data_IF_893502315727
#
_entry.id   IF_893502315727
#
_cell.length_a   1.000
_cell.length_b   1.000
_cell.length_c   1.000
_cell.angle_alpha   90.00
_cell.angle_beta   90.00
_cell.angle_gamma   90.00
#
_symmetry.space_group_name_H-M   'P 1'
#
loop_
_entity.id
_entity.type
_entity.pdbx_description
1 polymer ?
#
# COMPACT_ATOMS: atom_id res chain seq x y z
N UNK A 1 28.09 4.13 -13.62
CA UNK A 1 27.94 3.18 -12.63
C UNK A 1 27.12 3.09 -11.98
N UNK A 2 26.01 2.27 -11.60
CA UNK A 2 25.23 2.89 -10.46
C UNK A 2 24.92 2.92 -9.87
N UNK A 3 23.98 4.18 -9.11
CA UNK A 3 23.74 4.38 -8.00
C UNK A 3 23.27 3.33 -6.83
N UNK A 4 23.79 2.87 -6.40
CA UNK A 4 22.97 1.64 -5.30
C UNK A 4 21.96 2.10 -4.59
N UNK A 5 21.24 2.09 -4.87
CA UNK A 5 19.68 2.70 -4.28
C UNK A 5 19.21 1.47 -3.22
N UNK A 6 19.67 1.64 -2.17
CA UNK A 6 18.60 1.29 -0.91
C UNK A 6 18.26 -0.50 -0.51
N UNK A 7 19.58 -1.23 -0.96
CA UNK A 7 19.15 -2.53 -0.32
C UNK A 7 19.62 -2.81 0.80
N UNK A 8 20.15 -2.01 1.96
CA UNK A 8 20.76 -2.21 2.68
C UNK A 8 19.35 -1.92 4.14
N UNK A 9 18.65 -0.62 3.75
CA UNK A 9 17.60 -0.13 4.41
C UNK A 9 16.42 -1.32 4.83
N UNK A 10 16.23 -1.71 5.99
CA UNK A 10 14.87 -2.04 6.54
C UNK A 10 14.80 -3.94 6.89
N UNK A 11 16.14 -4.33 7.63
CA UNK A 11 16.18 -5.56 8.42
C UNK A 11 14.80 -4.89 9.80
N UNK A 12 13.96 -5.26 9.53
CA UNK A 12 12.38 -4.41 10.10
C UNK A 12 12.16 -5.15 11.48
N UNK A 13 11.96 -4.08 12.28
CA UNK A 13 12.23 -4.54 14.16
C UNK A 13 10.62 -4.46 14.06
N UNK A 14 9.78 -3.69 13.39
CA UNK A 14 7.99 -3.92 13.02
C UNK A 14 7.36 -5.28 13.05
N UNK A 15 6.44 -5.72 13.65
CA UNK A 15 5.31 -6.88 13.66
C UNK A 15 4.90 -6.82 12.08
N UNK A 16 4.59 -5.51 11.89
CA UNK A 16 3.76 -5.30 10.50
C UNK A 16 4.43 -4.02 9.92
N UNK A 17 4.59 -4.12 8.77
CA UNK A 17 5.26 -2.46 8.00
C UNK A 17 4.40 -3.08 6.47
N UNK A 18 3.98 -1.47 6.33
CA UNK A 18 3.30 -0.92 4.91
C UNK A 18 4.23 -0.12 4.09
N UNK A 19 5.13 -1.05 3.04
CA UNK A 19 5.87 0.12 1.92
C UNK A 19 5.09 0.25 1.31
N UNK A 20 5.10 2.06 0.32
CA UNK A 20 4.70 2.49 -0.55
C UNK A 20 5.75 3.27 -1.21
N UNK A 21 5.88 2.56 -2.47
CA UNK A 21 6.43 3.28 -3.52
C UNK A 21 5.84 3.57 -4.84
N UNK A 22 6.53 5.03 -5.45
CA UNK A 22 5.90 5.15 -6.55
C UNK A 22 6.82 4.75 -7.39
N UNK A 23 6.24 4.50 -8.90
CA UNK A 23 6.96 4.17 -10.46
C UNK A 23 6.11 5.53 -11.19
N UNK A 24 6.63 5.54 -12.36
CA UNK A 24 6.11 5.89 -13.17
C UNK A 24 4.68 5.52 -14.04
N UNK A 25 4.39 4.09 -13.72
CA UNK A 25 3.43 3.66 -14.53
C UNK A 25 2.33 3.51 -13.25
N UNK A 26 2.92 3.44 -11.87
CA UNK A 26 1.97 2.56 -10.48
C UNK A 26 2.68 3.45 -9.41
N UNK A 27 1.66 3.05 -8.55
CA UNK A 27 1.93 3.21 -6.74
C UNK A 27 2.05 1.43 -6.74
N UNK A 28 2.97 0.54 -6.16
CA UNK A 28 3.08 0.15 -5.40
C UNK A 28 3.14 0.22 -4.20
N UNK A 29 2.28 -0.98 -3.65
CA UNK A 29 1.71 -1.50 -2.05
C UNK A 29 2.51 -2.64 -1.51
N UNK A 30 3.42 -2.84 -0.87
CA UNK A 30 3.77 -3.98 -0.13
C UNK A 30 3.59 -4.08 1.27
N UNK A 31 3.81 -5.18 1.64
CA UNK A 31 3.17 -5.77 3.36
C UNK A 31 4.60 -6.69 3.85
N UNK A 32 5.35 -6.16 4.80
CA UNK A 32 6.63 -6.96 5.17
C UNK A 32 5.69 -7.09 6.53
N UNK A 33 5.74 -8.72 7.12
CA UNK A 33 5.30 -8.85 8.15
C UNK A 33 5.94 -9.40 8.72
N UNK A 34 5.63 -10.26 10.51
CA UNK A 34 6.35 -11.24 11.10
C UNK A 34 5.54 -12.70 11.08
N UNK A 35 5.59 -13.41 10.31
CA UNK A 35 5.01 -14.55 10.43
C UNK A 35 4.52 -15.11 11.53
N UNK A 36 5.36 -15.24 12.61
CA UNK A 36 4.93 -15.56 13.70
C UNK A 36 4.32 -14.81 14.53
N UNK A 37 3.33 -13.65 13.87
CA UNK A 37 2.67 -12.97 14.70
C UNK A 37 1.00 -12.74 13.66
N UNK A 38 1.52 -13.12 12.00
CA UNK A 38 0.31 -12.68 11.21
C UNK A 38 0.47 -14.01 10.14
N UNK A 39 -0.74 -14.63 9.74
CA UNK A 39 -0.97 -15.43 8.82
C UNK A 39 -0.98 -14.88 7.41
N UNK A 40 -0.14 -15.45 6.71
CA UNK A 40 -0.02 -15.21 5.28
C UNK A 40 -1.67 -15.12 4.49
N UNK A 41 -2.91 -15.68 4.88
CA UNK A 41 -4.19 -15.35 4.25
C UNK A 41 -4.79 -14.25 4.31
N UNK A 42 -4.24 -14.00 6.21
CA UNK A 42 -4.80 -12.73 6.82
C UNK A 42 -4.49 -11.35 6.12
N UNK A 43 -3.21 -11.63 5.60
CA UNK A 43 -2.30 -10.78 5.59
C UNK A 43 -2.74 -10.24 4.11
N UNK A 44 -2.94 -11.10 2.26
CA UNK A 44 -3.69 -11.16 1.60
C UNK A 44 -5.02 -11.05 1.52
N UNK A 45 -5.82 -10.83 3.07
CA UNK A 45 -7.10 -9.95 3.05
C UNK A 45 -7.09 -8.64 3.62
N UNK A 46 -6.04 -8.17 4.20
CA UNK A 46 -5.44 -7.23 4.57
C UNK A 46 -5.40 -5.88 3.07
N UNK A 47 -4.66 -6.79 2.59
CA UNK A 47 -3.97 -6.01 0.75
C UNK A 47 -5.50 -6.07 0.10
N UNK A 48 -6.15 -6.91 -0.16
CA UNK A 48 -7.37 -6.95 -0.74
C UNK A 48 -8.46 -5.71 -0.52
N UNK A 49 -8.87 -5.66 1.26
CA UNK A 49 -9.37 -4.87 1.82
C UNK A 49 -9.04 -3.43 1.73
N UNK A 50 -7.69 -3.44 1.71
CA UNK A 50 -6.88 -1.71 1.47
C UNK A 50 -7.35 -1.30 -0.31
N UNK A 51 -7.00 -1.96 -1.20
CA UNK A 51 -7.21 -1.75 -2.27
C UNK A 51 -8.52 -1.38 -2.78
N UNK A 52 -9.58 -2.36 -1.97
CA UNK A 52 -11.06 -1.83 -1.54
C UNK A 52 -11.57 -0.35 -1.30
N UNK A 53 -10.97 -0.02 -0.22
CA UNK A 53 -10.89 0.76 0.53
C UNK A 53 -10.60 2.19 -0.23
N UNK A 54 -9.64 2.08 -0.89
CA UNK A 54 -8.51 2.90 -1.58
C UNK A 54 -9.78 3.37 -2.79
N UNK A 55 -10.69 2.13 -3.49
CA UNK A 55 -11.15 2.28 -4.77
C UNK A 55 -12.50 2.86 -4.39
N UNK A 56 -13.04 3.21 -3.01
CA UNK A 56 -14.26 3.67 -2.41
C UNK A 56 -13.64 5.27 -2.30
N UNK A 57 -12.61 5.21 -1.66
CA UNK A 57 -12.12 6.62 -1.51
C UNK A 57 -12.20 7.80 -2.52
N UNK A 58 -11.36 7.29 -3.73
CA UNK A 58 -11.49 7.84 -5.31
C UNK A 58 -12.88 8.19 -5.75
N UNK A 59 -13.63 6.79 -5.89
CA UNK A 59 -15.00 6.81 -6.51
C UNK A 59 -15.67 7.78 -5.44
N UNK A 60 -15.63 8.12 -4.22
CA UNK A 60 -16.43 9.26 -3.50
C UNK A 60 -16.11 10.45 -3.79
N UNK A 61 -15.06 10.28 -3.65
CA UNK A 61 -13.62 11.85 -4.17
C UNK A 61 -14.73 12.56 -5.51
N UNK A 62 -14.63 11.88 -5.97
CA UNK A 62 -14.98 12.20 -7.86
C UNK A 62 -16.44 12.32 -7.68
N UNK A 63 -17.58 11.82 -7.19
CA UNK A 63 -18.89 12.43 -6.63
C UNK A 63 -18.79 13.60 -6.12
N UNK A 64 -18.41 13.86 -4.83
CA UNK A 64 -18.41 15.10 -4.13
C UNK A 64 -18.08 16.35 -5.31
N UNK A 65 -17.29 16.66 -5.86
CA UNK A 65 -16.52 16.66 -6.76
C UNK A 65 -17.29 17.37 -7.92
N UNK A 66 -18.59 16.34 -8.23
CA UNK A 66 -19.46 16.36 -9.38
C UNK A 66 -20.54 17.31 -9.16
N UNK A 67 -20.81 17.10 -7.81
CA UNK A 67 -21.90 17.94 -6.94
C UNK A 67 -21.58 19.24 -6.82
N UNK A 68 -19.99 19.71 -6.56
CA UNK A 68 -20.38 21.23 -6.54
C UNK A 68 -19.91 21.96 -7.82
N UNK A 69 -20.15 21.34 -8.97
CA UNK A 69 -20.05 22.31 -10.56
C UNK A 69 -21.26 22.17 -10.68
N UNK A 70 -22.09 21.64 -10.12
CA UNK A 70 -23.60 22.30 -10.42
C UNK A 70 -24.30 23.03 -9.84
#
# INVERSE_FOLDING_TARGET
MREACGEEYEKIRLALTVIVSETPEAIEFRLSYAEALFDGAIMKQLLITQRHLLGEMLTTTRRTRRSMVT
#
